data_IF_692394244160
#
_entry.id   IF_692394244160
#
_cell.length_a   1.000
_cell.length_b   1.000
_cell.length_c   1.000
_cell.angle_alpha   90.00
_cell.angle_beta   90.00
_cell.angle_gamma   90.00
#
_symmetry.space_group_name_H-M   'P 1'
#
loop_
_entity.id
_entity.type
_entity.pdbx_description
1 polymer ?
#
# COMPACT_ATOMS: atom_id res chain seq x y z
N UNK A 1 6.51 17.69 -6.67
CA UNK A 1 7.28 17.52 -6.15
C UNK A 1 7.24 16.78 -4.77
N UNK A 2 7.04 15.71 -4.54
CA UNK A 2 7.13 15.18 -3.28
C UNK A 2 8.57 15.31 -2.70
N UNK A 3 8.15 15.83 -1.62
CA UNK A 3 9.46 16.36 -1.11
C UNK A 3 10.44 15.05 -0.57
N UNK A 4 11.57 15.19 -1.01
CA UNK A 4 12.67 14.52 -0.63
C UNK A 4 13.27 14.80 0.92
N UNK A 5 12.58 13.44 1.92
CA UNK A 5 13.23 13.35 3.34
C UNK A 5 12.65 12.98 4.30
N UNK A 6 11.24 12.85 4.34
CA UNK A 6 10.83 12.44 5.53
C UNK A 6 9.00 11.69 5.64
N UNK A 7 8.79 11.42 4.15
CA UNK A 7 7.58 10.49 3.98
C UNK A 7 7.44 9.21 3.27
N UNK A 8 8.83 8.56 3.49
CA UNK A 8 8.76 6.97 3.39
C UNK A 8 7.23 5.87 4.08
N UNK A 9 6.82 5.29 3.21
CA UNK A 9 5.95 4.11 3.42
C UNK A 9 6.40 3.01 3.82
N UNK A 10 6.58 2.80 5.34
CA UNK A 10 6.90 1.64 6.13
C UNK A 10 6.12 0.35 5.61
N UNK A 11 6.14 -0.67 5.45
CA UNK A 11 5.33 -1.60 5.25
C UNK A 11 6.37 -2.89 5.53
N UNK A 12 5.90 -3.89 6.85
CA UNK A 12 6.40 -5.12 6.67
C UNK A 12 5.94 -6.06 5.94
N UNK A 13 5.82 -7.10 4.93
CA UNK A 13 5.73 -8.21 4.54
C UNK A 13 6.09 -9.44 4.18
N UNK A 14 5.35 -10.50 3.38
CA UNK A 14 6.14 -11.34 3.39
C UNK A 14 6.21 -11.95 1.33
N UNK A 15 7.42 -12.40 0.95
CA UNK A 15 7.64 -12.66 -0.37
C UNK A 15 6.36 -13.94 -0.56
N UNK A 16 5.39 -13.09 -1.49
CA UNK A 16 4.65 -14.36 -1.91
C UNK A 16 4.81 -15.20 -3.31
N UNK A 17 6.06 -14.31 -4.45
CA UNK A 17 5.83 -14.83 -5.53
C UNK A 17 7.20 -14.15 -5.90
N UNK A 18 7.88 -14.98 -6.78
CA UNK A 18 9.32 -14.85 -7.15
C UNK A 18 8.93 -15.10 -8.98
N UNK A 19 9.43 -13.99 -9.71
CA UNK A 19 9.56 -14.18 -11.14
C UNK A 19 10.75 -13.64 -11.30
N UNK A 20 11.09 -14.06 -13.29
CA UNK A 20 12.32 -13.23 -13.20
C UNK A 20 12.44 -11.49 -13.67
N UNK A 21 12.71 -11.08 -12.58
CA UNK A 21 12.92 -9.46 -12.62
C UNK A 21 11.80 -8.80 -11.73
N UNK A 22 10.48 -9.66 -11.05
CA UNK A 22 9.77 -9.62 -10.01
C UNK A 22 9.81 -10.05 -8.59
N UNK A 23 9.32 -8.93 -7.62
CA UNK A 23 8.66 -10.12 -6.49
C UNK A 23 7.72 -9.39 -6.23
N UNK A 24 6.69 -10.49 -5.90
CA UNK A 24 5.69 -10.00 -5.48
C UNK A 24 5.54 -10.31 -3.57
N UNK A 25 4.76 -8.71 -3.14
CA UNK A 25 5.23 -9.08 -1.94
C UNK A 25 3.87 -9.07 -1.43
N UNK A 26 3.02 -9.61 -0.01
CA UNK A 26 2.23 -9.26 0.79
C UNK A 26 2.19 -8.96 1.75
N UNK A 27 1.89 -7.53 2.06
CA UNK A 27 1.54 -6.85 3.16
C UNK A 27 1.05 -7.45 4.33
N UNK A 28 2.01 -7.22 5.46
CA UNK A 28 1.48 -8.00 6.60
C UNK A 28 0.95 -7.25 7.72
N UNK A 29 1.77 -6.32 7.76
CA UNK A 29 1.95 -5.29 8.74
C UNK A 29 2.00 -3.71 8.32
N UNK A 30 1.13 -2.64 8.38
CA UNK A 30 1.45 -1.19 8.48
C UNK A 30 1.47 -0.54 9.24
N UNK A 31 1.96 0.80 9.50
CA UNK A 31 2.35 1.94 10.65
C UNK A 31 1.04 2.43 10.11
N UNK A 32 -0.02 3.14 11.01
CA UNK A 32 -0.83 4.16 10.86
C UNK A 32 -0.68 5.26 9.96
N UNK A 33 0.96 5.91 10.39
CA UNK A 33 1.37 7.39 9.20
C UNK A 33 1.56 6.57 8.15
N UNK A 34 2.17 5.48 7.87
CA UNK A 34 2.71 4.74 6.34
C UNK A 34 1.02 4.73 5.97
N UNK A 35 0.17 3.99 6.46
CA UNK A 35 -1.14 3.56 6.11
C UNK A 35 -2.10 5.37 5.47
N UNK A 36 -1.92 6.03 6.40
CA UNK A 36 -2.51 7.41 5.60
C UNK A 36 -1.54 8.02 4.54
N UNK A 37 -0.38 8.00 4.79
CA UNK A 37 0.39 8.17 3.26
C UNK A 37 0.14 7.36 2.12
N UNK A 38 0.15 5.90 2.38
CA UNK A 38 -0.07 5.58 1.50
C UNK A 38 -1.69 5.72 0.82
N UNK A 39 -2.73 6.14 1.74
CA UNK A 39 -4.12 6.40 1.67
C UNK A 39 -3.71 8.13 1.08
N UNK A 40 -3.36 8.86 1.13
CA UNK A 40 -3.23 10.37 0.41
C UNK A 40 -2.46 9.70 -1.31
N UNK A 41 -1.52 9.47 -1.17
CA UNK A 41 -0.89 8.70 -2.37
C UNK A 41 -1.43 8.15 -3.26
N UNK A 42 -2.88 7.29 -2.70
CA UNK A 42 -3.57 6.26 -3.61
C UNK A 42 -4.75 7.59 -3.81
N UNK A 43 -5.30 8.06 -2.94
CA UNK A 43 -6.39 9.36 -3.41
C UNK A 43 -5.89 10.62 -4.83
N UNK A 44 -3.88 10.63 -4.66
CA UNK A 44 -3.67 11.70 -5.70
C UNK A 44 -3.75 10.78 -7.38
N UNK A 45 -3.46 9.83 -7.31
CA UNK A 45 -3.19 8.58 -8.25
C UNK A 45 -5.17 8.19 -8.63
N UNK A 46 -5.42 8.17 -8.20
CA UNK A 46 -7.15 7.69 -8.89
C UNK A 46 -7.72 8.64 -9.02
N UNK A 47 -7.58 9.92 -8.33
CA UNK A 47 -8.48 11.28 -8.14
C UNK A 47 -10.20 11.22 -8.05
N UNK A 48 -10.24 10.07 -7.54
CA UNK A 48 -11.95 9.38 -7.05
C UNK A 48 -11.06 9.28 -5.64
N UNK A 49 -12.18 9.62 -4.62
CA UNK A 49 -12.07 8.62 -3.09
C UNK A 49 -13.16 7.94 -3.04
N UNK A 50 -14.14 7.61 -3.35
CA UNK A 50 -14.94 6.07 -3.64
C UNK A 50 -13.81 4.93 -4.49
N UNK A 51 -13.66 5.30 -5.13
CA UNK A 51 -12.31 4.10 -5.47
C UNK A 51 -11.56 3.82 -4.67
N UNK A 52 -10.90 5.13 -4.17
CA UNK A 52 -10.21 4.13 -3.36
C UNK A 52 -10.13 3.53 -2.05
N UNK A 53 -11.38 3.73 -1.12
CA UNK A 53 -12.03 2.53 -0.18
C UNK A 53 -12.02 1.60 -0.55
N UNK A 54 -12.70 1.10 -1.89
CA UNK A 54 -12.58 -0.36 -2.94
C UNK A 54 -10.98 -1.22 -2.47
N UNK A 55 -10.03 -0.30 -3.13
CA UNK A 55 -8.36 -0.52 -2.99
C UNK A 55 -8.26 -0.84 -1.88
N UNK A 56 -8.27 -0.03 -0.56
CA UNK A 56 -8.10 -0.20 0.32
C UNK A 56 -8.90 -1.39 1.29
N UNK A 57 -10.10 -1.71 1.02
CA UNK A 57 -10.65 -2.98 1.41
C UNK A 57 -9.92 -4.30 0.61
N UNK A 58 -9.62 -3.71 -0.98
CA UNK A 58 -8.85 -5.38 -1.24
C UNK A 58 -7.05 -5.49 -0.20
N UNK A 59 -6.59 -4.38 -0.36
CA UNK A 59 -5.32 -4.77 1.16
C UNK A 59 -6.46 -5.18 2.19
N UNK A 60 -7.03 -5.02 3.25
CA UNK A 60 -7.43 -5.71 4.13
C UNK A 60 -8.36 -6.56 4.07
N UNK A 61 -9.29 -6.97 2.96
CA UNK A 61 -9.62 -8.01 2.67
C UNK A 61 -9.22 -9.30 2.92
N UNK A 62 -7.80 -9.56 2.39
CA UNK A 62 -6.89 -10.69 2.55
C UNK A 62 -6.76 -11.55 3.84
N UNK A 63 -7.14 -10.98 4.71
CA UNK A 63 -6.89 -11.87 6.18
C UNK A 63 -8.30 -13.09 6.18
N UNK A 64 -7.96 -14.13 5.26
CA UNK A 64 -9.25 -15.22 4.70
C UNK A 64 -8.79 -16.10 4.12
N UNK A 65 -7.58 -17.09 4.12
CA UNK A 65 -7.06 -18.37 3.64
C UNK A 65 -6.17 -18.93 4.53
#
# INVERSE_FOLDING_TARGET
PLNDGDEAIEMNGKVVHLEEGNIGMACADIDLQSLTRLRRLLELNTGDADMMDRELSHLFAKRGA
#
